data_IF_473278212642
#
_entry.id   IF_473278212642
#
_cell.length_a   1.000
_cell.length_b   1.000
_cell.length_c   1.000
_cell.angle_alpha   90.00
_cell.angle_beta   90.00
_cell.angle_gamma   90.00
#
_symmetry.space_group_name_H-M   'P 1'
#
loop_
_entity.id
_entity.type
_entity.pdbx_description
1 polymer ?
#
# COMPACT_ATOMS: atom_id res chain seq x y z
N UNK A 1 -12.57 21.50 23.68
CA UNK A 1 -14.12 21.87 23.64
C UNK A 1 -14.81 22.61 22.87
N UNK A 2 -14.11 24.01 21.94
CA UNK A 2 -14.70 25.10 21.86
C UNK A 2 -14.68 25.07 19.80
N UNK A 3 -13.62 23.74 19.92
CA UNK A 3 -13.95 24.04 18.14
C UNK A 3 -15.33 22.93 17.63
N UNK A 4 -15.92 22.49 18.36
CA UNK A 4 -17.09 21.88 17.76
C UNK A 4 -18.63 22.81 17.81
N UNK A 5 -18.30 23.55 18.46
CA UNK A 5 -19.55 24.70 18.04
C UNK A 5 -20.12 24.73 17.02
N UNK A 6 -20.73 25.42 16.86
CA UNK A 6 -21.77 25.82 15.30
C UNK A 6 -20.69 26.36 14.75
N UNK A 7 -19.60 26.86 14.67
CA UNK A 7 -18.82 27.12 13.78
C UNK A 7 -17.85 26.19 13.49
N UNK A 8 -17.57 25.35 13.82
CA UNK A 8 -17.00 24.17 13.74
C UNK A 8 -17.61 23.09 13.18
N UNK A 9 -19.33 22.72 13.22
CA UNK A 9 -19.79 22.47 12.62
C UNK A 9 -20.29 22.73 11.03
N UNK A 10 -19.90 23.84 11.02
CA UNK A 10 -20.64 24.98 10.05
C UNK A 10 -18.84 24.79 8.72
N UNK A 11 -18.08 24.69 9.65
CA UNK A 11 -16.70 24.44 8.63
C UNK A 11 -16.38 22.67 8.15
N UNK A 12 -17.09 21.94 9.15
CA UNK A 12 -17.11 20.58 8.74
C UNK A 12 -18.07 20.47 7.92
N UNK A 13 -19.85 20.99 7.40
CA UNK A 13 -20.65 20.87 6.58
C UNK A 13 -19.63 21.26 5.46
N UNK A 14 -19.16 22.57 5.57
CA UNK A 14 -18.63 23.19 4.30
C UNK A 14 -17.49 22.96 3.56
N UNK A 15 -17.14 21.91 3.88
CA UNK A 15 -16.27 20.98 4.24
C UNK A 15 -16.80 19.27 3.77
N UNK A 16 -17.69 19.31 3.71
CA UNK A 16 -18.80 17.56 3.76
C UNK A 16 -19.48 18.08 2.23
N UNK A 17 -19.69 19.31 1.83
CA UNK A 17 -20.74 19.72 0.36
C UNK A 17 -19.71 18.74 -0.70
N UNK A 18 -18.15 18.92 -0.58
CA UNK A 18 -17.29 18.41 -1.31
C UNK A 18 -16.61 17.39 -0.99
N UNK A 19 -16.97 16.43 -0.25
CA UNK A 19 -16.66 15.33 0.57
C UNK A 19 -17.49 14.46 -0.11
N UNK A 20 -17.40 13.54 -1.19
CA UNK A 20 -17.72 12.28 -1.57
C UNK A 20 -16.61 11.02 -0.98
N UNK A 21 -15.80 11.47 -0.52
CA UNK A 21 -14.92 10.44 0.07
C UNK A 21 -14.89 9.78 0.99
N UNK A 22 -15.20 9.62 2.06
CA UNK A 22 -16.13 8.75 3.29
C UNK A 22 -15.33 7.48 2.90
N UNK A 23 -13.54 7.91 3.61
CA UNK A 23 -12.60 6.19 3.29
C UNK A 23 -12.94 6.16 4.95
N UNK A 24 -12.95 4.64 4.98
CA UNK A 24 -12.98 3.79 6.27
C UNK A 24 -11.00 3.50 6.84
N UNK A 25 -11.09 3.13 7.85
CA UNK A 25 -10.06 3.32 8.61
C UNK A 25 -10.17 2.58 10.01
N UNK A 26 -9.34 2.28 11.02
CA UNK A 26 -9.00 1.40 12.04
C UNK A 26 -8.25 2.39 13.37
N UNK A 27 -9.10 3.30 14.40
CA UNK A 27 -8.10 4.00 14.94
C UNK A 27 -8.17 3.92 16.37
N UNK A 28 -7.68 3.66 17.38
CA UNK A 28 -7.77 4.19 18.67
C UNK A 28 -8.23 5.29 19.50
N UNK A 29 -9.00 5.54 20.40
CA UNK A 29 -9.42 6.70 20.86
C UNK A 29 -8.76 7.60 21.65
N UNK A 30 -8.78 8.75 22.11
CA UNK A 30 -8.01 8.92 23.58
C UNK A 30 -8.55 8.24 24.98
N UNK A 31 -9.36 7.12 24.76
CA UNK A 31 -10.12 6.37 25.65
C UNK A 31 -9.37 4.92 25.81
N UNK A 32 -8.09 4.74 24.94
CA UNK A 32 -7.88 3.44 24.32
C UNK A 32 -8.69 2.21 24.05
N UNK A 33 -10.12 2.73 23.38
CA UNK A 33 -10.71 2.33 22.48
C UNK A 33 -10.56 1.89 20.84
N UNK A 34 -10.57 0.46 20.95
CA UNK A 34 -10.42 0.49 18.94
C UNK A 34 -11.34 0.58 18.50
N UNK A 35 -11.77 1.12 17.12
CA UNK A 35 -12.92 1.18 16.65
C UNK A 35 -12.76 1.82 15.26
N UNK A 36 -13.63 0.99 14.49
CA UNK A 36 -13.73 1.52 12.77
C UNK A 36 -14.52 2.76 12.76
N UNK A 37 -13.53 3.37 12.13
CA UNK A 37 -14.29 4.97 11.73
C UNK A 37 -14.29 5.25 9.96
N UNK A 38 -14.41 6.80 10.09
CA UNK A 38 -14.38 7.23 8.95
C UNK A 38 -13.52 8.55 9.11
N UNK A 39 -13.55 9.51 8.34
CA UNK A 39 -13.03 11.06 8.66
C UNK A 39 -13.80 11.82 7.52
N UNK A 40 -13.63 12.82 7.56
CA UNK A 40 -14.35 13.99 7.04
C UNK A 40 -13.39 15.23 7.20
N UNK A 41 -13.04 15.99 6.48
CA UNK A 41 -11.79 16.78 6.75
C UNK A 41 -10.63 16.11 7.75
N UNK A 42 -10.87 16.91 9.38
CA UNK A 42 -9.58 16.76 10.39
C UNK A 42 -10.27 16.12 11.36
N UNK A 43 -11.33 16.08 10.89
CA UNK A 43 -12.67 14.88 11.98
C UNK A 43 -12.94 13.60 12.04
N UNK A 44 -12.16 12.57 12.87
CA UNK A 44 -12.63 11.01 12.96
C UNK A 44 -13.81 11.38 13.01
N UNK A 45 -14.46 9.96 12.83
CA UNK A 45 -16.04 9.78 13.40
C UNK A 45 -15.66 8.32 13.27
N UNK A 46 -16.86 7.91 14.63
CA UNK A 46 -16.69 6.68 15.38
C UNK A 46 -17.73 5.99 15.00
N UNK A 47 -17.50 4.70 13.91
CA UNK A 47 -18.92 4.52 13.32
C UNK A 47 -19.70 3.12 14.09
N UNK A 48 -18.90 2.97 15.27
CA UNK A 48 -19.19 2.22 16.96
C UNK A 48 -19.88 2.72 17.58
N UNK A 49 -19.56 4.10 18.26
CA UNK A 49 -20.34 5.00 18.82
C UNK A 49 -21.67 5.09 17.95
N UNK A 50 -21.47 5.43 16.23
CA UNK A 50 -23.01 5.70 15.25
C UNK A 50 -23.90 4.57 15.50
N UNK A 51 -23.06 3.58 15.75
CA UNK A 51 -24.03 2.26 15.41
C UNK A 51 -24.75 2.01 16.53
N UNK A 52 -23.99 1.75 18.12
CA UNK A 52 -24.89 1.81 18.98
C UNK A 52 -25.88 2.89 19.66
N UNK A 53 -25.56 3.99 18.95
CA UNK A 53 -26.63 5.43 18.61
C UNK A 53 -27.96 4.91 17.39
N UNK A 54 -27.93 4.03 17.75
CA UNK A 54 -28.98 4.10 16.17
C UNK A 54 -29.20 4.28 14.99
N UNK A 55 -27.82 5.57 14.64
CA UNK A 55 -27.22 5.83 13.18
C UNK A 55 -27.71 4.62 12.13
N UNK A 56 -27.50 3.16 12.31
CA UNK A 56 -27.30 2.55 11.70
C UNK A 56 -29.03 1.45 10.93
N UNK A 57 -29.79 2.03 11.85
CA UNK A 57 -31.05 1.59 12.30
C UNK A 57 -31.82 1.34 10.44
N UNK A 58 -32.42 0.40 10.49
CA UNK A 58 -32.57 -0.68 8.77
C UNK A 58 -31.69 -0.65 7.84
N UNK A 59 -30.22 -1.32 8.85
CA UNK A 59 -29.19 -1.93 7.82
C UNK A 59 -29.06 -3.09 8.51
N UNK A 60 -29.08 -4.14 7.64
CA UNK A 60 -28.54 -5.49 7.97
C UNK A 60 -27.12 -5.65 8.43
N UNK A 61 -26.76 -4.96 10.02
CA UNK A 61 -25.24 -5.11 10.40
C UNK A 61 -25.39 -5.98 11.93
N UNK A 62 -24.34 -7.19 12.05
CA UNK A 62 -24.19 -7.02 13.51
C UNK A 62 -24.02 -5.83 14.34
N UNK A 63 -24.04 -6.52 15.68
CA UNK A 63 -24.17 -5.11 17.12
C UNK A 63 -22.94 -4.71 16.75
N UNK A 64 -21.58 -5.71 16.36
CA UNK A 64 -20.30 -5.63 17.29
C UNK A 64 -19.66 -5.41 15.72
N UNK A 65 -20.23 -4.93 14.37
CA UNK A 65 -19.70 -5.16 13.39
C UNK A 65 -18.59 -3.89 13.20
N UNK A 66 -18.81 -2.53 13.84
CA UNK A 66 -17.66 -1.06 13.96
C UNK A 66 -16.67 -1.54 15.04
N UNK A 67 -17.04 -2.29 16.04
CA UNK A 67 -16.05 -2.79 17.16
C UNK A 67 -15.11 -3.82 16.83
N UNK A 68 -14.65 -3.68 16.07
CA UNK A 68 -13.84 -5.21 15.86
C UNK A 68 -12.53 -4.23 15.57
N UNK A 69 -11.14 -4.67 15.69
CA UNK A 69 -9.57 -4.30 15.60
C UNK A 69 -9.57 -4.51 13.98
N UNK A 70 -10.52 -4.58 12.82
CA UNK A 70 -9.89 -4.98 11.76
C UNK A 70 -11.47 -4.82 11.29
N UNK A 71 -11.06 -3.64 9.40
CA UNK A 71 -12.77 -3.94 8.78
C UNK A 71 -12.82 -5.30 7.82
N UNK A 72 -12.30 -6.18 8.48
CA UNK A 72 -12.07 -7.35 7.76
C UNK A 72 -13.90 -8.00 8.03
N UNK A 73 -14.62 -8.20 8.61
CA UNK A 73 -15.50 -8.59 8.82
C UNK A 73 -16.88 -7.67 8.03
N UNK A 74 -16.51 -6.30 8.02
CA UNK A 74 -17.28 -5.33 7.24
C UNK A 74 -17.17 -5.51 5.92
N UNK A 75 -15.92 -5.64 5.83
CA UNK A 75 -15.43 -5.88 4.13
C UNK A 75 -16.16 -7.27 3.94
N UNK A 76 -16.14 -8.24 4.02
CA UNK A 76 -17.05 -9.56 3.54
C UNK A 76 -18.60 -9.32 3.56
N UNK A 77 -19.21 -8.65 4.23
CA UNK A 77 -20.68 -7.91 3.89
C UNK A 77 -20.76 -7.32 3.06
N UNK A 78 -20.08 -6.81 1.70
CA UNK A 78 -19.76 -7.09 0.70
C UNK A 78 -20.61 -5.73 0.09
N UNK A 79 -20.50 -5.21 -1.15
CA UNK A 79 -20.29 -4.32 -1.76
C UNK A 79 -22.17 -3.38 -1.70
N UNK A 80 -22.99 -3.73 -1.83
CA UNK A 80 -24.56 -3.77 -1.17
C UNK A 80 -24.01 -3.08 0.00
N UNK A 81 -23.47 -3.72 1.35
CA UNK A 81 -23.70 -2.97 2.23
C UNK A 81 -22.89 -2.07 2.84
N UNK A 82 -21.56 -2.30 2.11
CA UNK A 82 -20.84 -1.00 2.10
C UNK A 82 -21.63 0.48 1.64
N UNK A 83 -21.55 0.12 0.23
CA UNK A 83 -22.50 1.27 -0.11
C UNK A 83 -23.82 1.68 0.64
N UNK A 84 -24.63 1.25 1.71
CA UNK A 84 -26.11 1.77 2.36
C UNK A 84 -24.92 2.13 3.64
N UNK A 85 -23.87 1.57 3.89
CA UNK A 85 -23.24 2.26 5.07
C UNK A 85 -22.87 3.84 5.11
N UNK A 86 -22.46 4.00 3.81
CA UNK A 86 -21.47 5.04 2.99
C UNK A 86 -22.20 6.33 2.79
N UNK A 87 -23.72 6.19 2.42
CA UNK A 87 -24.87 6.33 1.94
C UNK A 87 -25.41 7.06 2.99
N UNK A 88 -25.64 5.97 4.74
CA UNK A 88 -26.28 6.72 5.51
C UNK A 88 -25.15 7.67 6.70
N UNK A 89 -24.17 7.43 6.29
CA UNK A 89 -23.12 8.58 7.02
C UNK A 89 -23.25 9.87 5.93
N UNK A 90 -23.43 9.71 5.03
CA UNK A 90 -23.07 11.29 3.68
C UNK A 90 -24.98 11.65 4.38
N UNK A 91 -25.75 10.99 4.58
CA UNK A 91 -27.11 11.41 4.85
C UNK A 91 -27.20 12.21 6.04
N UNK A 92 -26.38 11.69 7.22
CA UNK A 92 -26.14 11.92 8.95
C UNK A 92 -25.63 13.24 8.88
N UNK A 93 -24.35 13.64 8.01
CA UNK A 93 -23.88 14.58 8.01
C UNK A 93 -24.26 15.92 7.34
N UNK A 94 -24.94 15.21 6.36
CA UNK A 94 -25.42 16.50 5.28
C UNK A 94 -26.05 17.68 6.13
N UNK A 95 -25.84 19.08 5.76
CA UNK A 95 -26.05 19.97 6.23
C UNK A 95 -27.67 20.39 6.59
N UNK A 96 -28.42 19.99 6.18
CA UNK A 96 -29.97 19.53 6.33
C UNK A 96 -30.55 18.91 7.18
N UNK A 97 -29.55 17.86 7.55
CA UNK A 97 -30.22 16.84 8.69
C UNK A 97 -30.03 17.35 10.17
N UNK A 98 -30.68 17.55 10.76
CA UNK A 98 -30.99 17.78 12.99
C UNK A 98 -30.42 16.96 13.13
N UNK A 99 -30.07 15.72 12.89
CA UNK A 99 -30.41 14.58 13.75
C UNK A 99 -28.73 14.48 14.63
N UNK A 100 -27.78 14.40 13.95
CA UNK A 100 -26.14 14.16 14.97
C UNK A 100 -25.98 15.89 14.74
N UNK A 101 -26.01 17.11 13.77
CA UNK A 101 -26.28 18.34 14.10
C UNK A 101 -26.59 19.33 14.84
N UNK A 102 -27.83 18.48 15.45
CA UNK A 102 -28.03 19.73 16.98
C UNK A 102 -28.14 18.42 17.69
N UNK A 103 -27.49 17.81 18.10
CA UNK A 103 -27.21 16.76 18.95
C UNK A 103 -26.24 16.62 19.32
N UNK A 104 -26.07 17.52 20.85
CA UNK A 104 -24.45 18.11 20.89
C UNK A 104 -23.45 16.64 21.78
N UNK A 105 -24.85 15.79 22.66
CA UNK A 105 -23.99 14.27 23.55
C UNK A 105 -23.96 13.53 21.97
N UNK A 106 -24.61 13.42 21.19
CA UNK A 106 -24.30 12.29 20.42
C UNK A 106 -22.25 12.77 19.81
N UNK A 107 -22.89 14.14 19.29
CA UNK A 107 -21.28 14.30 18.32
C UNK A 107 -19.99 14.56 19.32
N UNK A 108 -20.61 14.56 20.67
CA UNK A 108 -19.35 14.52 21.79
C UNK A 108 -18.69 12.91 21.90
N UNK A 109 -19.80 12.00 21.59
CA UNK A 109 -19.69 10.62 21.49
C UNK A 109 -18.57 10.04 20.35
N UNK A 110 -19.26 10.75 19.21
CA UNK A 110 -18.86 10.46 18.06
C UNK A 110 -17.23 10.80 16.92
N UNK A 111 -17.11 12.32 17.38
CA UNK A 111 -16.08 12.90 16.44
C UNK A 111 -15.11 13.23 17.82
N UNK A 112 -14.00 12.90 16.69
CA UNK A 112 -12.76 13.38 17.29
C UNK A 112 -11.80 13.94 16.40
N UNK A 113 -11.09 14.68 16.72
CA UNK A 113 -9.74 15.66 16.12
C UNK A 113 -8.81 14.42 15.59
N UNK A 114 -8.50 14.68 14.83
CA UNK A 114 -7.15 13.92 13.86
C UNK A 114 -6.02 13.33 14.69
N UNK A 115 -5.66 14.50 15.49
CA UNK A 115 -4.55 14.44 16.30
C UNK A 115 -4.57 13.42 18.12
N UNK A 116 -6.10 13.75 18.12
CA UNK A 116 -6.26 13.19 19.55
C UNK A 116 -6.50 11.44 19.22
N UNK A 117 -6.38 10.78 18.27
CA UNK A 117 -6.70 9.39 17.69
C UNK A 117 -5.13 8.58 16.78
N UNK A 118 -4.83 7.45 17.45
CA UNK A 118 -3.76 6.93 16.55
C UNK A 118 -4.28 5.63 15.37
N UNK A 119 -3.95 5.92 14.51
CA UNK A 119 -4.21 4.88 13.46
C UNK A 119 -3.51 3.86 13.91
N UNK A 120 -4.48 3.25 12.98
CA UNK A 120 -4.37 1.72 13.07
C UNK A 120 -4.04 0.99 11.68
N UNK A 121 -3.76 -0.41 11.38
CA UNK A 121 -3.61 -0.75 10.02
C UNK A 121 -5.36 -1.14 10.03
N UNK A 122 -5.92 -0.85 8.51
CA UNK A 122 -7.44 -0.95 8.20
C UNK A 122 -7.36 -2.25 8.60
N UNK A 123 -6.85 -3.55 8.42
CA UNK A 123 -7.40 -4.39 7.60
C UNK A 123 -6.31 -5.73 8.20
N UNK A 124 -6.73 -6.99 8.85
CA UNK A 124 -6.03 -7.92 9.02
C UNK A 124 -5.50 -8.59 7.96
N UNK A 125 -3.91 -8.08 7.25
CA UNK A 125 -3.64 -8.56 5.69
C UNK A 125 -3.47 -10.27 6.07
N UNK A 126 -4.23 -10.96 5.37
CA UNK A 126 -3.97 -12.24 5.23
C UNK A 126 -3.06 -13.04 4.41
N UNK A 127 -3.08 -12.22 3.46
CA UNK A 127 -2.16 -12.50 1.62
C UNK A 127 -1.81 -10.87 1.32
N UNK A 128 -0.52 -10.83 0.63
CA UNK A 128 -0.21 -9.73 -0.06
C UNK A 128 0.59 -10.66 -1.36
N UNK A 129 -0.07 -10.01 -2.28
CA UNK A 129 0.71 -10.66 -3.63
C UNK A 129 0.67 -8.19 -4.28
N UNK A 130 2.25 -8.79 -4.68
CA UNK A 130 2.95 -7.11 -5.52
C UNK A 130 3.06 -7.50 -7.27
N UNK A 131 2.68 -7.15 -7.80
CA UNK A 131 2.79 -6.91 -9.75
C UNK A 131 3.89 -5.87 -10.34
N UNK A 132 3.93 -6.16 -11.12
CA UNK A 132 4.85 -5.37 -12.12
C UNK A 132 3.79 -4.77 -12.85
N UNK A 133 3.01 -3.13 -12.76
CA UNK A 133 2.36 -2.48 -13.64
C UNK A 133 2.65 -1.43 -14.78
N UNK A 134 3.99 -1.00 -14.46
CA UNK A 134 4.36 -0.03 -15.05
C UNK A 134 5.23 -0.62 -16.21
N UNK A 135 4.91 -0.43 -17.31
CA UNK A 135 5.34 -0.70 -18.66
C UNK A 135 7.14 -0.71 -18.69
N UNK A 136 7.87 -0.06 -18.40
CA UNK A 136 9.31 0.32 -18.55
C UNK A 136 9.78 -0.66 -16.77
N UNK A 137 9.42 -1.06 -16.18
CA UNK A 137 9.41 -1.67 -15.37
C UNK A 137 9.45 -3.52 -15.80
N UNK A 138 8.68 -3.44 -16.00
CA UNK A 138 8.07 -4.65 -17.12
C UNK A 138 9.04 -4.98 -18.21
N UNK A 139 9.89 -4.01 -19.07
CA UNK A 139 10.47 -3.75 -19.82
C UNK A 139 11.95 -4.15 -19.43
N UNK A 140 12.07 -4.13 -18.47
CA UNK A 140 13.55 -4.17 -17.50
C UNK A 140 13.30 -5.48 -17.05
N UNK A 141 12.38 -5.51 -16.35
CA UNK A 141 12.10 -7.05 -15.80
C UNK A 141 12.50 -8.29 -16.94
N UNK A 142 12.09 -8.14 -18.73
CA UNK A 142 12.26 -8.88 -20.04
C UNK A 142 13.90 -8.79 -19.49
N UNK A 143 14.49 -7.55 -19.91
CA UNK A 143 15.90 -7.65 -20.07
C UNK A 143 16.76 -8.45 -18.75
N UNK A 144 16.43 -8.50 -17.70
CA UNK A 144 16.72 -9.53 -16.71
C UNK A 144 16.90 -10.83 -17.14
N UNK A 145 15.62 -11.11 -17.37
CA UNK A 145 15.15 -12.59 -18.24
C UNK A 145 15.58 -13.16 -19.16
N UNK A 146 16.01 -12.17 -20.38
CA UNK A 146 16.62 -12.36 -21.48
C UNK A 146 18.41 -12.36 -21.18
N UNK A 147 19.12 -12.00 -20.35
CA UNK A 147 20.25 -12.59 -20.14
C UNK A 147 20.39 -13.61 -19.74
N UNK A 148 19.14 -14.03 -19.04
CA UNK A 148 19.24 -15.30 -17.92
C UNK A 148 18.96 -16.58 -19.07
N UNK A 149 17.92 -16.69 -20.26
CA UNK A 149 17.69 -17.71 -20.94
C UNK A 149 17.32 -16.60 -22.39
N UNK A 150 18.52 -17.65 -23.46
CA UNK A 150 18.29 -17.01 -24.79
C UNK A 150 17.01 -17.67 -25.56
N UNK A 151 16.46 -18.95 -24.53
CA UNK A 151 15.41 -19.18 -25.45
C UNK A 151 13.93 -18.74 -25.32
N UNK A 152 14.09 -17.93 -23.91
CA UNK A 152 12.46 -17.35 -24.11
C UNK A 152 11.97 -16.03 -25.13
N UNK A 153 12.10 -16.21 -26.29
CA UNK A 153 11.40 -15.74 -27.23
C UNK A 153 10.19 -14.39 -27.40
N UNK A 154 9.60 -14.72 -26.15
CA UNK A 154 8.39 -14.44 -25.97
C UNK A 154 8.13 -12.82 -25.03
N UNK A 155 7.54 -11.79 -25.76
CA UNK A 155 7.60 -10.20 -25.15
C UNK A 155 6.73 -10.53 -23.65
N UNK A 156 6.85 -11.56 -23.08
CA UNK A 156 6.19 -12.56 -22.31
C UNK A 156 5.58 -11.55 -21.02
N UNK A 157 5.92 -10.28 -20.05
CA UNK A 157 5.63 -10.15 -19.35
C UNK A 157 4.58 -8.72 -19.45
N UNK A 158 4.24 -8.41 -20.95
CA UNK A 158 3.11 -7.54 -21.88
C UNK A 158 2.10 -8.11 -22.05
N UNK A 159 2.11 -9.49 -21.78
CA UNK A 159 1.08 -10.78 -22.05
C UNK A 159 0.08 -10.78 -20.94
N UNK A 160 0.31 -10.99 -19.64
CA UNK A 160 0.32 -10.85 -18.27
C UNK A 160 0.50 -10.12 -16.97
N UNK A 161 -0.32 -9.88 -16.42
CA UNK A 161 -0.17 -9.38 -14.99
C UNK A 161 1.18 -9.97 -14.43
N UNK A 162 2.30 -10.01 -14.33
CA UNK A 162 3.28 -10.55 -13.21
C UNK A 162 3.61 -10.23 -11.84
N UNK A 163 3.71 -11.36 -10.56
CA UNK A 163 3.51 -10.83 -9.73
C UNK A 163 4.50 -11.65 -8.64
N UNK A 164 4.80 -11.35 -7.94
CA UNK A 164 5.28 -12.56 -6.23
C UNK A 164 4.39 -12.49 -5.41
N UNK A 165 4.78 -13.10 -4.19
CA UNK A 165 3.77 -13.13 -3.20
C UNK A 165 5.17 -12.22 -2.11
N UNK A 166 4.49 -11.80 -1.87
CA UNK A 166 5.23 -10.51 -0.31
C UNK A 166 4.62 -11.08 0.76
N UNK A 167 5.36 -10.34 1.89
CA UNK A 167 5.41 -10.82 3.48
C UNK A 167 4.16 -9.92 3.73
N UNK A 168 2.96 -10.44 4.05
CA UNK A 168 1.85 -9.66 4.80
C UNK A 168 2.48 -8.94 5.88
N UNK A 169 2.56 -10.28 6.95
CA UNK A 169 3.71 -10.05 8.61
C UNK A 169 4.08 -8.76 8.78
N UNK A 170 4.77 -8.30 8.18
CA UNK A 170 6.18 -6.73 7.83
C UNK A 170 5.30 -5.31 7.05
N UNK A 171 3.78 -5.70 6.50
CA UNK A 171 2.93 -4.19 6.48
C UNK A 171 2.59 -3.56 7.69
N UNK A 172 3.17 -2.82 7.34
CA UNK A 172 2.76 -1.30 8.75
C UNK A 172 1.91 -0.39 8.14
N UNK A 173 1.45 0.66 8.97
CA UNK A 173 0.56 1.73 8.73
C UNK A 173 1.75 3.18 8.93
N UNK A 174 1.26 4.17 8.21
CA UNK A 174 1.68 5.07 8.22
C UNK A 174 2.25 5.53 9.66
N UNK A 175 3.85 5.97 10.01
CA UNK A 175 4.09 6.53 11.31
C UNK A 175 5.18 5.60 11.63
N UNK A 176 4.82 4.49 11.68
CA UNK A 176 6.12 3.56 12.32
C UNK A 176 7.09 3.40 11.50
N UNK A 177 8.22 3.42 12.62
CA UNK A 177 9.83 3.49 12.04
C UNK A 177 10.06 2.46 11.84
N UNK A 178 10.84 2.30 10.53
CA UNK A 178 11.21 0.78 9.48
C UNK A 178 13.46 1.27 9.66
N UNK A 179 13.21 0.15 10.55
CA UNK A 179 14.45 -0.37 10.58
C UNK A 179 15.47 -0.84 9.61
N UNK A 180 16.27 -0.03 9.39
CA UNK A 180 17.87 -0.54 8.10
C UNK A 180 17.52 -2.06 8.00
N UNK A 181 17.30 -3.20 7.39
CA UNK A 181 17.79 -4.20 7.32
C UNK A 181 19.20 -4.74 7.26
N UNK A 182 19.44 -6.04 7.89
CA UNK A 182 20.87 -6.45 7.52
C UNK A 182 20.87 -7.69 6.45
N UNK A 183 21.42 -8.49 5.06
CA UNK A 183 21.60 -9.09 4.73
C UNK A 183 22.70 -9.35 4.30
N UNK A 184 22.80 -10.35 3.55
CA UNK A 184 24.20 -10.86 2.39
C UNK A 184 24.63 -10.13 1.48
N UNK A 185 25.87 -9.17 1.79
CA UNK A 185 26.44 -8.18 0.93
C UNK A 185 27.60 -8.62 0.13
N UNK A 186 27.70 -8.19 -0.54
CA UNK A 186 29.40 -8.59 -1.22
C UNK A 186 29.66 -6.95 -1.53
N UNK A 187 31.00 -6.70 -0.07
CA UNK A 187 31.31 -5.44 -0.35
C UNK A 187 32.16 -4.90 -1.63
N UNK A 188 32.73 -3.89 -1.98
CA UNK A 188 33.56 -3.47 -2.73
C UNK A 188 35.04 -4.40 -2.47
N UNK A 189 35.76 -5.13 -3.37
CA UNK A 189 36.74 -5.79 -3.49
C UNK A 189 36.75 -6.32 -2.14
N UNK A 190 35.76 -7.22 -1.57
CA UNK A 190 35.61 -8.48 -0.76
C UNK A 190 35.45 -9.40 -1.43
N UNK A 191 36.14 -10.81 -1.29
CA UNK A 191 35.78 -11.93 -1.64
C UNK A 191 34.65 -12.84 -1.49
N UNK A 192 33.90 -12.40 -0.54
CA UNK A 192 32.81 -13.30 0.24
C UNK A 192 32.03 -12.40 0.58
N UNK A 193 30.72 -12.57 0.60
CA UNK A 193 29.47 -12.48 1.18
C UNK A 193 29.62 -12.25 2.66
N UNK A 194 29.32 -10.93 3.30
CA UNK A 194 29.24 -10.55 4.65
C UNK A 194 28.15 -10.02 5.05
N UNK A 195 27.54 -10.23 6.55
CA UNK A 195 26.08 -10.35 6.96
C UNK A 195 26.56 -8.49 7.26
N UNK A 196 25.66 -7.71 6.31
CA UNK A 196 26.11 -6.20 6.77
C UNK A 196 24.17 -5.54 6.58
N UNK A 197 24.62 -4.19 7.36
CA UNK A 197 23.32 -3.48 7.40
C UNK A 197 23.42 -2.92 5.76
N UNK A 198 22.02 -2.83 5.09
CA UNK A 198 21.99 -2.88 3.42
C UNK A 198 22.63 -1.18 3.50
N UNK A 199 23.30 -0.74 2.79
CA UNK A 199 23.79 0.33 1.87
C UNK A 199 22.82 1.03 0.60
N UNK A 200 21.84 0.29 0.36
CA UNK A 200 21.38 0.81 -0.60
C UNK A 200 19.34 0.62 -0.58
N UNK A 201 19.24 1.30 0.83
CA UNK A 201 17.94 1.04 0.76
C UNK A 201 16.73 2.35 0.50
N UNK A 202 16.23 2.17 -0.22
CA UNK A 202 15.08 2.38 -1.24
C UNK A 202 13.06 2.33 -1.04
N UNK A 203 12.78 3.38 -1.42
CA UNK A 203 11.53 3.40 -1.51
C UNK A 203 10.87 2.82 -2.50
N UNK A 204 9.68 2.75 -2.91
CA UNK A 204 8.91 2.13 -3.83
C UNK A 204 7.42 2.95 -3.88
N UNK A 205 6.99 3.84 -5.05
CA UNK A 205 5.92 4.31 -4.98
C UNK A 205 4.65 3.87 -5.35
N UNK A 206 4.09 2.81 -5.11
CA UNK A 206 2.72 2.32 -5.89
C UNK A 206 1.66 2.47 -4.78
N UNK A 207 0.75 2.20 -5.43
CA UNK A 207 -1.01 1.91 -4.55
C UNK A 207 -0.97 0.61 -4.56
N UNK A 208 -2.13 0.25 -3.25
CA UNK A 208 -2.61 -1.22 -3.39
C UNK A 208 -3.71 -0.49 -3.38
N UNK A 209 -5.08 -2.09 -3.92
CA UNK A 209 -5.84 -2.77 -3.57
C UNK A 209 -6.44 -3.48 -2.62
N UNK A 210 -7.65 -3.27 -1.69
CA UNK A 210 -7.80 -4.36 -0.27
C UNK A 210 -8.78 -5.28 -1.56
N UNK A 211 -9.42 -6.80 -1.17
CA UNK A 211 -10.47 -7.64 -1.68
C UNK A 211 -11.37 -7.69 -0.31
N UNK A 212 -12.40 -8.30 -0.93
CA UNK A 212 -13.60 -9.17 -0.33
C UNK A 212 -13.14 -10.65 -0.93
N UNK A 213 -14.26 -11.31 0.06
CA UNK A 213 -14.27 -12.76 0.15
C UNK A 213 -14.37 -12.68 -1.76
N UNK A 214 -13.68 -13.35 -2.86
CA UNK A 214 -13.76 -13.41 -4.35
C UNK A 214 -14.31 -14.30 -5.06
N UNK A 215 -13.90 -15.39 -4.77
CA UNK A 215 -14.12 -16.92 -4.83
C UNK A 215 -13.41 -17.82 -3.81
N UNK A 216 -14.42 -19.16 -4.12
CA UNK A 216 -14.10 -20.63 -3.70
C UNK A 216 -12.48 -20.69 -4.66
N UNK A 217 -11.96 -22.04 -3.51
CA UNK A 217 -10.58 -22.61 -4.13
C UNK A 217 -10.88 -23.65 -5.26
N UNK A 218 -10.10 -23.25 -6.96
CA UNK A 218 -10.69 -23.63 -7.49
C UNK A 218 -11.72 -23.10 -8.97
N UNK A 219 -12.29 -21.91 -8.50
CA UNK A 219 -13.18 -20.29 -9.01
C UNK A 219 -12.03 -19.56 -9.70
N UNK A 220 -12.21 -19.30 -10.39
CA UNK A 220 -11.48 -17.92 -10.57
C UNK A 220 -12.93 -16.42 -10.96
N UNK A 221 -12.53 -15.27 -11.08
CA UNK A 221 -12.94 -14.03 -10.96
C UNK A 221 -12.84 -13.50 -12.45
N UNK A 222 -14.34 -13.28 -12.91
CA UNK A 222 -14.13 -12.67 -14.35
C UNK A 222 -13.74 -11.53 -14.58
N UNK A 223 -13.36 -11.26 -15.54
CA UNK A 223 -12.88 -9.38 -15.62
C UNK A 223 -14.13 -8.53 -15.46
N UNK A 224 -15.32 -9.32 -15.84
CA UNK A 224 -16.58 -7.57 -15.41
C UNK A 224 -16.91 -7.83 -14.37
N UNK A 225 -16.58 -8.40 -13.21
CA UNK A 225 -16.84 -9.12 -11.94
C UNK A 225 -15.96 -8.48 -11.16
N UNK A 226 -14.56 -8.35 -11.43
CA UNK A 226 -13.47 -8.37 -10.55
C UNK A 226 -13.50 -6.80 -9.64
N UNK A 227 -14.29 -5.82 -10.15
CA UNK A 227 -14.00 -4.28 -9.36
C UNK A 227 -15.30 -4.94 -8.30
N UNK A 228 -15.93 -5.74 -8.30
CA UNK A 228 -16.75 -5.89 -7.29
C UNK A 228 -16.36 -6.41 -6.14
N UNK A 229 -15.67 -7.05 -6.32
CA UNK A 229 -14.43 -7.86 -5.02
C UNK A 229 -13.14 -6.74 -4.83
N UNK A 230 -13.46 -5.86 -5.19
CA UNK A 230 -12.60 -4.42 -4.77
C UNK A 230 -13.27 -3.61 -3.46
N UNK A 231 -12.92 -3.59 -2.52
CA UNK A 231 -13.41 -2.49 -1.88
C UNK A 231 -12.84 -1.00 -1.81
N UNK A 232 -11.47 -1.36 -2.14
CA UNK A 232 -10.96 0.28 -2.08
C UNK A 232 -9.73 0.20 -2.00
N UNK A 233 -8.99 1.47 -2.20
CA UNK A 233 -7.47 1.66 -1.95
C UNK A 233 -6.70 1.92 -1.62
N UNK A 234 -5.58 1.99 -1.23
CA UNK A 234 -4.32 2.81 -0.13
C UNK A 234 -3.26 3.34 -0.71
N UNK A 235 -2.29 3.93 -0.53
CA UNK A 235 -0.94 4.55 -0.87
C UNK A 235 -0.27 3.23 -0.27
N UNK A 236 0.88 3.28 -1.31
CA UNK A 236 1.60 2.06 -0.74
C UNK A 236 3.01 2.05 -0.86
N UNK A 237 4.16 1.69 0.11
CA UNK A 237 5.60 1.75 0.08
C UNK A 237 5.68 0.45 -0.07
N UNK A 238 6.78 -0.16 -0.73
CA UNK A 238 6.97 -1.47 -1.06
C UNK A 238 8.46 -0.88 -0.89
N UNK A 239 9.46 -1.20 1.00
CA UNK A 239 10.76 -0.62 1.38
C UNK A 239 11.55 -1.86 0.36
N UNK A 240 12.82 -1.09 -0.04
CA UNK A 240 13.32 -2.01 -0.84
C UNK A 240 15.38 -1.97 -0.42
N UNK A 241 15.43 -3.05 -0.48
CA UNK A 241 17.25 -3.23 0.19
C UNK A 241 17.71 -3.75 -1.76
N UNK A 242 18.09 -2.96 -2.20
CA UNK A 242 18.47 -3.01 -3.68
C UNK A 242 20.20 -3.96 -3.80
N UNK A 243 20.74 -3.82 -2.43
CA UNK A 243 22.33 -4.51 -2.65
C UNK A 243 21.76 -5.99 -1.89
N UNK A 244 20.95 -5.99 -1.12
CA UNK A 244 20.53 -7.76 -1.04
C UNK A 244 19.67 -7.99 -2.05
N UNK A 245 18.52 -7.44 -2.32
CA UNK A 245 17.68 -7.73 -3.96
C UNK A 245 18.64 -8.42 -4.91
N UNK A 246 19.70 -7.94 -5.09
CA UNK A 246 21.04 -8.12 -6.64
C UNK A 246 20.89 -9.75 -6.05
N UNK A 247 21.19 -10.29 -4.91
CA UNK A 247 21.40 -11.73 -4.78
C UNK A 247 19.79 -12.85 -5.17
N UNK A 248 19.41 -12.08 -5.23
CA UNK A 248 17.67 -12.78 -4.57
C UNK A 248 17.32 -13.14 -6.27
N UNK A 249 17.73 -12.72 -6.58
CA UNK A 249 17.51 -12.10 -8.61
C UNK A 249 17.63 -13.56 -9.56
N UNK A 250 18.76 -14.24 -8.68
CA UNK A 250 19.02 -15.57 -8.95
C UNK A 250 17.84 -16.60 -8.79
N UNK A 251 16.64 -16.40 -8.17
CA UNK A 251 15.75 -17.01 -7.00
C UNK A 251 14.66 -16.24 -8.06
N UNK A 252 13.45 -17.77 -8.01
CA UNK A 252 11.87 -17.26 -8.33
C UNK A 252 11.27 -16.45 -7.27
N UNK A 253 12.04 -14.85 -7.33
CA UNK A 253 11.01 -13.73 -6.87
C UNK A 253 11.82 -13.11 -6.25
N UNK A 254 11.66 -11.70 -4.96
CA UNK A 254 11.99 -10.94 -3.91
C UNK A 254 11.58 -12.01 -2.60
N UNK A 255 12.55 -11.54 -1.59
CA UNK A 255 12.54 -11.82 -0.54
C UNK A 255 13.55 -11.59 0.52
N UNK A 256 14.73 -11.47 1.21
CA UNK A 256 15.07 -10.51 2.43
C UNK A 256 15.38 -9.10 1.74
N UNK A 257 15.31 -8.77 0.75
CA UNK A 257 15.43 -7.44 -0.23
C UNK A 257 14.17 -6.75 0.05
N UNK A 258 13.16 -7.29 0.22
CA UNK A 258 11.38 -7.00 0.82
C UNK A 258 11.23 -7.32 1.15
N UNK A 259 11.17 -8.13 2.31
CA UNK A 259 10.35 -8.74 3.38
C UNK A 259 10.70 -7.89 4.86
N UNK A 260 11.14 -7.07 5.44
CA UNK A 260 11.61 -6.13 6.08
C UNK A 260 10.56 -5.17 6.76
N UNK A 261 9.81 -4.65 5.55
CA UNK A 261 8.94 -4.17 5.52
C UNK A 261 7.98 -3.06 4.15
N UNK A 262 7.04 -3.06 4.73
CA UNK A 262 6.10 -2.71 3.58
C UNK A 262 5.46 -1.46 4.14
N UNK A 263 4.49 -0.09 3.84
CA UNK A 263 3.92 0.67 4.82
C UNK A 263 2.55 1.58 3.64
N UNK A 264 1.88 1.07 4.81
CA UNK A 264 0.20 1.85 3.75
C UNK A 264 -0.57 2.63 4.25
N UNK A 265 -0.92 3.32 3.95
CA UNK A 265 -1.73 4.95 4.62
C UNK A 265 -2.82 3.91 5.32
N UNK A 266 -3.17 4.71 5.85
CA UNK A 266 -4.22 3.97 6.61
C UNK A 266 -5.84 4.36 6.72
N UNK A 267 -6.25 4.67 5.86
CA UNK A 267 -7.76 5.09 5.34
C UNK A 267 -7.72 4.55 3.76
N UNK A 268 -8.90 3.46 3.27
CA UNK A 268 -9.02 2.89 2.69
C UNK A 268 -10.22 3.90 2.01
N UNK A 269 -10.21 4.12 0.40
CA UNK A 269 -10.75 5.01 -0.16
C UNK A 269 -11.45 4.20 -1.16
N UNK A 270 -12.43 3.96 -1.06
CA UNK A 270 -13.67 2.70 -1.56
C UNK A 270 -13.36 3.35 -3.26
N UNK A 271 -13.83 2.05 -3.73
CA UNK A 271 -13.80 2.53 -5.73
C UNK A 271 -15.39 3.29 -6.03
N UNK A 272 -16.53 3.32 -5.11
CA UNK A 272 -17.22 4.43 -4.99
C UNK A 272 -16.77 5.36 -5.00
N UNK A 273 -15.91 5.95 -3.87
CA UNK A 273 -15.39 7.38 -4.23
C UNK A 273 -14.84 8.14 -5.42
N UNK A 274 -14.19 7.06 -5.60
CA UNK A 274 -12.90 6.95 -6.88
C UNK A 274 -13.67 6.96 -8.17
N UNK A 275 -15.09 6.69 -8.22
CA UNK A 275 -15.66 6.74 -9.57
C UNK A 275 -15.84 7.74 -10.61
N UNK A 276 -16.31 9.02 -9.92
CA UNK A 276 -16.08 10.33 -10.68
C UNK A 276 -14.61 10.82 -11.66
N UNK A 277 -13.40 9.75 -11.18
CA UNK A 277 -11.89 10.28 -11.34
C UNK A 277 -11.40 9.01 -12.77
N UNK A 278 -12.62 7.96 -12.76
CA UNK A 278 -12.53 6.81 -13.58
C UNK A 278 -12.16 7.87 -15.24
N UNK A 279 -10.96 7.12 -15.58
CA UNK A 279 -10.39 7.49 -17.41
C UNK A 279 -10.82 6.47 -18.12
N UNK A 280 -11.04 6.43 -19.11
CA UNK A 280 -10.69 5.60 -20.25
C UNK A 280 -9.25 5.38 -20.73
N UNK A 281 -9.12 3.55 -20.85
CA UNK A 281 -7.44 3.71 -20.89
C UNK A 281 -7.34 3.58 -22.16
N UNK A 282 -6.30 3.66 -22.50
CA UNK A 282 -5.73 3.66 -23.90
C UNK A 282 -6.00 1.65 -24.19
N UNK A 283 -5.68 1.96 -25.58
CA UNK A 283 -5.59 0.25 -26.15
C UNK A 283 -4.20 -0.16 -25.92
N UNK A 284 -4.16 -1.49 -25.09
CA UNK A 284 -2.52 -2.09 -24.54
C UNK A 284 -2.00 -3.05 -26.02
N UNK A 285 -0.92 -2.84 -26.19
CA UNK A 285 -0.15 -3.42 -27.31
C UNK A 285 0.98 -3.83 -26.67
N UNK A 286 0.96 -5.36 -26.97
CA UNK A 286 0.25 -6.05 -27.44
C UNK A 286 -0.89 -6.11 -26.76
N UNK A 287 -2.18 -6.72 -27.86
CA UNK A 287 -3.50 -6.79 -27.59
C UNK A 287 -3.66 -8.33 -25.86
N UNK A 288 -3.64 -7.77 -24.96
CA UNK A 288 -3.92 -8.91 -23.79
C UNK A 288 -4.69 -10.07 -24.46
N UNK A 289 -4.40 -10.81 -23.40
CA UNK A 289 -5.59 -12.60 -24.04
C UNK A 289 -6.76 -12.24 -23.41
N UNK A 290 -7.87 -13.07 -24.16
CA UNK A 290 -9.24 -12.73 -24.32
C UNK A 290 -9.71 -12.32 -22.80
N UNK A 291 -9.42 -13.64 -21.60
CA UNK A 291 -9.74 -13.11 -20.15
C UNK A 291 -9.30 -12.25 -19.65
N UNK A 292 -8.65 -10.98 -19.90
CA UNK A 292 -7.94 -10.15 -19.37
C UNK A 292 -8.36 -8.79 -20.55
N UNK A 293 -9.36 -8.91 -21.37
CA UNK A 293 -9.93 -7.77 -22.52
C UNK A 293 -11.42 -7.82 -21.41
N UNK A 294 -11.24 -6.20 -21.38
CA UNK A 294 -12.94 -5.44 -20.42
C UNK A 294 -13.21 -4.57 -22.06
N UNK A 295 -14.31 -4.76 -22.16
CA UNK A 295 -15.09 -3.63 -22.64
C UNK A 295 -15.18 -2.59 -21.98
N UNK A 296 -14.80 -1.33 -22.16
CA UNK A 296 -15.05 -0.20 -21.78
C UNK A 296 -13.79 -0.37 -20.55
N UNK A 297 -12.87 -0.39 -20.96
CA UNK A 297 -11.39 -0.37 -19.85
C UNK A 297 -10.70 0.60 -19.58
N UNK A 298 -10.54 0.99 -18.11
CA UNK A 298 -10.27 1.97 -17.40
C UNK A 298 -9.31 1.86 -16.37
N UNK A 299 -8.86 3.57 -15.99
CA UNK A 299 -7.77 3.11 -14.99
C UNK A 299 -8.46 4.84 -14.18
N UNK A 300 -7.81 4.75 -12.91
CA UNK A 300 -8.38 6.15 -12.41
C UNK A 300 -7.36 7.24 -12.34
N UNK A 301 -7.39 8.37 -12.76
CA UNK A 301 -6.73 9.90 -12.77
C UNK A 301 -6.56 10.19 -10.80
N UNK A 302 -5.21 9.50 -10.78
CA UNK A 302 -4.81 9.73 -9.16
C UNK A 302 -3.39 9.68 -9.27
N UNK A 303 -3.17 11.70 -8.79
CA UNK A 303 -1.94 12.22 -8.63
C UNK A 303 -1.14 11.88 -8.04
N UNK A 304 0.37 11.62 -7.83
CA UNK A 304 1.23 10.64 -6.81
C UNK A 304 2.24 11.60 -6.47
N UNK A 305 2.69 11.93 -5.25
CA UNK A 305 3.68 12.32 -5.16
C UNK A 305 4.83 11.89 -4.25
N UNK A 306 6.09 12.39 -4.01
CA UNK A 306 6.61 11.41 -3.00
C UNK A 306 7.82 12.56 -2.43
N UNK A 307 7.91 12.80 -1.52
CA UNK A 307 9.16 13.52 -0.68
C UNK A 307 9.69 12.83 0.26
N UNK A 308 11.20 13.76 0.39
CA UNK A 308 12.04 13.24 1.15
C UNK A 308 12.60 14.08 2.20
N UNK A 309 12.34 13.90 3.53
CA UNK A 309 12.42 15.06 4.72
C UNK A 309 13.74 14.27 5.34
N UNK A 310 14.87 15.06 5.35
CA UNK A 310 15.87 14.56 5.98
C UNK A 310 15.90 14.85 8.03
N UNK A 311 16.65 14.18 8.34
CA UNK A 311 16.83 14.12 9.54
C UNK A 311 16.62 16.20 10.21
N UNK A 312 17.41 16.96 9.87
CA UNK A 312 17.29 17.93 9.52
C UNK A 312 16.01 18.82 9.53
N UNK A 313 14.99 17.97 8.95
CA UNK A 313 13.53 18.49 8.77
C UNK A 313 13.68 19.11 6.99
N UNK A 314 14.37 19.14 6.46
CA UNK A 314 14.82 20.11 4.89
C UNK A 314 13.63 18.63 4.27
N UNK A 315 12.80 18.87 3.59
CA UNK A 315 12.21 18.25 2.64
C UNK A 315 12.86 18.66 1.01
N UNK A 316 12.92 17.50 0.75
CA UNK A 316 12.67 17.75 -1.44
C UNK A 316 11.54 16.66 -1.50
N UNK A 317 10.76 17.16 -2.60
CA UNK A 317 9.97 16.46 -3.27
C UNK A 317 11.12 15.67 -4.51
N UNK A 318 11.01 14.50 -4.25
CA UNK A 318 11.94 13.44 -5.25
C UNK A 318 10.69 13.11 -6.50
N UNK A 319 9.38 13.08 -6.83
CA UNK A 319 8.75 12.20 -7.62
C UNK A 319 7.52 12.67 -7.64
N UNK A 320 7.10 13.05 -8.97
CA UNK A 320 5.58 12.92 -9.08
C UNK A 320 5.13 12.57 -10.62
N UNK A 321 4.12 11.67 -9.86
CA UNK A 321 3.69 11.05 -11.16
C UNK A 321 1.60 10.89 -11.19
N UNK A 322 1.48 9.70 -11.97
CA UNK A 322 0.25 9.28 -11.57
C UNK A 322 -0.34 7.72 -12.13
N UNK A 323 -1.17 7.37 -11.43
CA UNK A 323 -1.90 6.40 -11.31
C UNK A 323 -2.37 5.67 -12.44
N UNK A 324 -2.53 6.24 -13.43
CA UNK A 324 -2.81 6.05 -15.01
C UNK A 324 -2.01 5.59 -15.68
N UNK A 325 -0.77 5.98 -15.25
CA UNK A 325 0.24 5.28 -15.98
C UNK A 325 1.49 4.01 -16.41
N UNK A 326 0.03 2.92 -15.26
CA UNK A 326 0.20 1.59 -14.95
C UNK A 326 -0.70 0.87 -16.65
N UNK A 327 0.00 -0.11 -16.80
CA UNK A 327 0.22 -1.09 -17.95
C UNK A 327 -1.54 -1.64 -17.63
N UNK A 328 -1.41 -2.47 -16.27
CA UNK A 328 -2.28 -3.45 -16.13
C UNK A 328 -3.16 -2.71 -15.22
N UNK A 329 -4.89 -2.79 -15.66
CA UNK A 329 -5.42 -2.60 -14.42
C UNK A 329 -5.72 -3.19 -13.07
N UNK A 330 -6.26 -2.44 -11.71
CA UNK A 330 -6.58 -3.46 -11.02
C UNK A 330 -7.73 -4.86 -11.15
N UNK A 331 -8.39 -4.11 -12.08
CA UNK A 331 -9.52 -5.27 -12.48
C UNK A 331 -8.62 -6.81 -13.37
N UNK A 332 -8.07 -6.24 -13.79
CA UNK A 332 -6.82 -7.25 -14.71
C UNK A 332 -5.88 -8.22 -14.18
N UNK A 333 -5.87 -7.49 -13.02
CA UNK A 333 -4.38 -7.72 -11.64
C UNK A 333 -5.14 -9.61 -10.99
N UNK A 334 -6.75 -8.67 -10.48
CA UNK A 334 -7.22 -9.57 -9.68
C UNK A 334 -8.11 -11.07 -10.26
N UNK A 335 -7.83 -10.45 -11.58
CA UNK A 335 -8.85 -11.53 -12.53
C UNK A 335 -7.26 -12.42 -13.23
N UNK A 336 -6.51 -12.09 -13.26
CA UNK A 336 -5.23 -12.67 -14.03
C UNK A 336 -4.83 -13.91 -12.79
N UNK A 337 -4.56 -13.02 -11.44
CA UNK A 337 -4.65 -13.76 -9.77
C UNK A 337 -5.19 -14.89 -9.74
N UNK A 338 -6.46 -14.68 -9.75
CA UNK A 338 -7.70 -15.98 -9.51
C UNK A 338 -7.77 -16.81 -10.97
N UNK A 339 -6.86 -16.98 -12.15
CA UNK A 339 -7.42 -17.64 -13.01
C UNK A 339 -7.04 -18.93 -12.83
N UNK A 340 -6.09 -19.49 -11.53
CA UNK A 340 -5.58 -20.41 -11.61
C UNK A 340 -6.18 -21.37 -10.68
N UNK A 341 -7.35 -20.65 -10.28
CA UNK A 341 -8.20 -21.13 -8.54
C UNK A 341 -7.89 -20.70 -7.87
N UNK A 342 -6.72 -19.78 -7.52
CA UNK A 342 -6.58 -19.28 -6.28
C UNK A 342 -7.28 -18.40 -5.61
N UNK A 343 -7.52 -19.13 -3.96
CA UNK A 343 -8.63 -18.13 -3.19
C UNK A 343 -8.16 -16.73 -2.99
N UNK A 344 -9.20 -15.74 -2.79
CA UNK A 344 -8.85 -14.51 -2.31
C UNK A 344 -9.72 -14.40 -0.75
N UNK A 345 -9.41 -13.68 -0.33
CA UNK A 345 -9.72 -13.32 1.02
C UNK A 345 -10.39 -12.11 1.42
N UNK A 346 -11.35 -11.68 2.19
CA UNK A 346 -11.13 -10.21 2.73
C UNK A 346 -9.86 -9.93 3.85
N UNK A 347 -10.13 -8.32 2.98
CA UNK A 347 -8.35 -7.65 3.71
C UNK A 347 -7.32 -8.18 2.69
N UNK A 348 -7.30 -9.82 1.82
CA UNK A 348 -6.40 -9.66 1.14
C UNK A 348 -5.51 -8.15 0.11
N UNK A 349 -4.45 -7.96 0.15
CA UNK A 349 -4.25 -6.63 -0.29
C UNK A 349 -2.96 -7.02 -1.51
N UNK A 350 -3.20 -6.34 -2.97
CA UNK A 350 -2.76 -6.66 -4.01
C UNK A 350 -2.01 -5.14 -4.29
N UNK A 351 -0.85 -5.17 -3.89
CA UNK A 351 0.19 -3.76 -4.88
C UNK A 351 0.41 -3.80 -6.21
N UNK A 352 0.47 -2.75 -6.81
CA UNK A 352 0.34 -2.63 -8.43
C UNK A 352 1.99 -2.38 -8.95
N UNK A 353 2.51 -2.95 -7.79
CA UNK A 353 4.16 -2.38 -8.22
C UNK A 353 4.67 -1.02 -8.50
N UNK A 354 5.51 -1.04 -8.70
CA UNK A 354 6.00 0.80 -8.78
C UNK A 354 5.58 1.81 -9.99
N UNK A 355 5.20 2.88 -9.55
CA UNK A 355 4.45 3.55 -10.10
C UNK A 355 5.51 4.74 -10.57
N UNK A 356 5.75 4.95 -12.29
CA UNK A 356 7.09 5.51 -12.70
C UNK A 356 5.95 6.44 -13.46
N UNK A 357 6.55 7.47 -14.32
CA UNK A 357 5.94 7.97 -15.43
C UNK A 357 7.47 8.31 -16.74
N UNK A 358 7.10 8.92 -17.85
CA UNK A 358 7.45 9.37 -18.75
C UNK A 358 8.45 10.27 -18.67
N UNK A 359 9.05 11.47 -17.53
CA UNK A 359 9.56 12.52 -17.32
C UNK A 359 10.50 11.91 -16.43
N UNK A 360 11.51 12.49 -16.60
CA UNK A 360 12.80 12.61 -15.65
C UNK A 360 13.04 12.73 -14.39
N UNK A 361 11.45 13.79 -13.54
CA UNK A 361 10.77 13.77 -12.31
C UNK A 361 9.60 12.83 -11.78
N UNK A 362 9.48 11.53 -12.84
CA UNK A 362 8.48 10.80 -12.08
C UNK A 362 9.01 9.38 -11.86
N UNK A 363 10.31 9.46 -11.71
CA UNK A 363 10.52 7.85 -11.17
C UNK A 363 9.94 7.45 -9.80
N UNK A 364 9.61 6.25 -9.66
CA UNK A 364 8.66 5.81 -8.68
C UNK A 364 9.54 5.22 -7.76
N UNK A 365 11.15 5.34 -7.49
CA UNK A 365 12.03 4.62 -6.55
C UNK A 365 13.36 5.57 -6.96
N UNK A 366 14.34 5.14 -5.68
CA UNK A 366 15.46 5.80 -6.20
C UNK A 366 16.70 5.05 -6.79
N UNK A 367 16.73 4.06 -7.31
CA UNK A 367 16.90 2.75 -8.28
C UNK A 367 16.28 3.20 -9.66
N UNK A 368 15.79 4.14 -10.12
CA UNK A 368 15.48 4.43 -11.16
C UNK A 368 15.44 6.03 -11.12
N UNK A 369 15.51 7.39 -10.14
CA UNK A 369 16.12 8.47 -10.03
C UNK A 369 17.30 8.69 -10.15
N UNK A 370 18.26 7.66 -9.64
CA UNK A 370 19.54 7.85 -9.24
C UNK A 370 20.15 6.79 -10.35
N UNK A 371 19.84 6.14 -11.70
CA UNK A 371 20.33 5.02 -12.59
C UNK A 371 20.86 4.21 -12.04
N UNK A 372 20.18 3.68 -11.09
CA UNK A 372 20.64 2.55 -10.30
C UNK A 372 22.13 2.81 -9.30
N UNK A 373 21.88 3.90 -8.77
CA UNK A 373 22.88 4.51 -7.87
C UNK A 373 24.24 5.14 -8.42
N UNK A 374 24.33 5.16 -10.13
CA UNK A 374 25.32 6.01 -10.54
C UNK A 374 25.45 7.34 -10.75
N UNK A 375 24.01 8.00 -10.54
CA UNK A 375 23.71 9.41 -10.37
C UNK A 375 23.18 9.81 -8.97
N UNK A 376 24.16 11.04 -8.23
CA UNK A 376 23.38 11.72 -6.88
C UNK A 376 22.54 12.48 -7.36
N UNK A 377 21.49 12.55 -6.82
CA UNK A 377 20.83 13.70 -6.46
C UNK A 377 20.90 14.66 -5.44
N UNK A 378 20.62 16.08 -5.49
CA UNK A 378 21.21 17.25 -5.00
C UNK A 378 19.48 17.71 -4.09
N UNK A 379 19.68 17.44 -2.47
CA UNK A 379 18.44 17.83 -1.95
C UNK A 379 18.37 18.91 -2.17
N UNK A 380 17.70 19.98 -1.11
CA UNK A 380 16.66 21.25 -1.34
C UNK A 380 18.48 21.96 -0.23
N UNK A 381 18.37 20.96 0.97
CA UNK A 381 19.82 21.97 1.71
C UNK A 381 21.06 21.37 1.03
N UNK A 382 21.32 20.98 -0.24
CA UNK A 382 22.51 20.57 -1.23
C UNK A 382 23.35 19.31 -0.17
N UNK A 383 22.57 18.43 0.36
CA UNK A 383 22.95 17.00 0.52
C UNK A 383 22.52 16.53 -0.53
N UNK A 384 23.44 15.07 -0.61
CA UNK A 384 23.34 14.42 -1.93
C UNK A 384 23.01 13.15 -1.69
N UNK A 385 22.23 12.64 -1.89
CA UNK A 385 21.60 10.61 -2.06
C UNK A 385 21.89 9.93 -3.21
N UNK A 386 21.67 8.58 -3.26
CA UNK A 386 21.94 7.96 -4.23
C UNK A 386 20.86 6.77 -3.74
N UNK A 387 20.85 6.39 -2.15
CA UNK A 387 19.85 5.53 -1.29
C UNK A 387 19.57 6.37 -0.38
N UNK A 388 18.59 5.86 0.42
CA UNK A 388 17.96 6.82 1.47
C UNK A 388 19.01 6.02 2.72
N UNK A 389 19.31 7.37 3.69
CA UNK A 389 20.34 7.41 4.65
C UNK A 389 19.36 7.32 6.10
N UNK A 390 20.02 6.88 7.37
CA UNK A 390 19.36 6.71 8.42
C UNK A 390 18.94 8.12 8.87
N UNK A 391 17.28 7.89 9.44
CA UNK A 391 16.90 9.09 9.71
C UNK A 391 16.58 9.91 8.31
N UNK A 392 16.84 9.39 7.58
CA UNK A 392 15.16 9.96 5.85
C UNK A 392 14.03 9.61 6.26
N UNK A 393 12.97 10.66 5.97
CA UNK A 393 11.79 10.07 6.12
C UNK A 393 11.34 10.11 4.80
N UNK A 394 10.65 9.04 3.98
CA UNK A 394 9.93 9.13 2.62
C UNK A 394 8.45 9.38 3.25
N UNK A 395 7.92 10.82 2.38
CA UNK A 395 6.10 10.45 2.30
C UNK A 395 5.67 10.49 1.07
N UNK A 396 5.10 9.18 1.32
CA UNK A 396 4.09 9.24 -0.24
C UNK A 396 2.92 10.29 -0.06
N UNK A 397 2.26 10.79 -1.18
CA UNK A 397 0.57 11.84 -1.22
C UNK A 397 0.16 11.44 -2.11
N UNK A 398 -1.18 11.45 -1.89
CA UNK A 398 -1.91 10.76 -3.31
C UNK A 398 -3.64 11.17 -3.51
N UNK A 399 -3.70 12.21 -4.17
CA UNK A 399 -5.52 12.85 -4.22
C UNK A 399 -5.29 12.69 -5.85
N UNK A 400 -6.79 12.94 -5.53
CA UNK A 400 -7.68 12.64 -7.23
C UNK A 400 -8.43 14.32 -7.36
N UNK A 401 -8.29 14.98 -8.36
CA UNK A 401 -8.66 15.97 -8.26
C UNK A 401 -9.65 16.66 -9.89
N UNK A 402 -10.77 16.75 -9.81
CA UNK A 402 -11.71 17.45 -11.13
C UNK A 402 -12.02 18.77 -10.89
N UNK A 403 -12.74 19.57 -11.66
CA UNK A 403 -13.10 20.96 -12.16
C UNK A 403 -14.36 20.74 -10.22
N UNK A 404 -15.15 19.66 -9.98
CA UNK A 404 -15.55 19.81 -8.74
C UNK A 404 -15.18 19.20 -7.41
N UNK A 405 -14.38 18.32 -7.49
CA UNK A 405 -14.01 17.17 -6.38
C UNK A 405 -12.86 17.34 -6.50
N UNK A 406 -12.38 17.15 -5.24
CA UNK A 406 -11.19 16.34 -5.13
C UNK A 406 -11.06 15.63 -3.65
N UNK A 407 -10.83 14.84 -4.13
CA UNK A 407 -10.66 13.33 -2.78
C UNK A 407 -8.10 13.00 -2.30
N UNK A 408 -8.54 13.26 -1.51
CA UNK A 408 -7.00 13.07 -0.99
C UNK A 408 -7.21 10.96 -0.16
N UNK A 409 -5.61 10.89 -0.20
CA UNK A 409 -5.49 9.52 -0.01
C UNK A 409 -4.88 9.50 1.89
N UNK A 410 -4.90 10.42 2.01
CA UNK A 410 -3.50 10.66 3.39
C UNK A 410 -2.36 10.41 2.82
N UNK A 411 -1.43 10.04 3.49
CA UNK A 411 -0.07 10.03 3.58
C UNK A 411 0.38 8.51 4.08
N UNK A 412 1.86 8.23 3.13
CA UNK A 412 2.31 7.06 3.69
C UNK A 412 3.87 7.97 4.47
N UNK A 413 3.99 8.04 5.52
CA UNK A 413 4.93 8.83 6.02
C UNK A 413 5.94 7.72 6.86
N UNK A 414 7.03 7.46 6.99
CA UNK A 414 8.00 6.43 7.78
C UNK A 414 9.57 7.05 6.97
N UNK A 415 9.88 6.90 8.67
CA UNK A 415 11.55 6.82 9.07
C UNK A 415 12.51 5.97 8.96
N UNK A 416 13.26 6.02 7.93
CA UNK A 416 14.42 5.09 8.00
C UNK A 416 15.21 4.79 9.12
N UNK A 417 14.80 3.85 10.41
CA UNK A 417 15.58 3.84 11.29
C UNK A 417 17.30 3.51 11.16
N UNK A 418 18.07 3.41 12.03
CA UNK A 418 19.47 3.13 12.19
C UNK A 418 19.17 1.67 12.50
N UNK A 419 20.13 0.53 11.87
CA UNK A 419 19.70 -1.14 11.99
C UNK A 419 19.91 -1.36 13.49
N UNK A 420 18.74 -2.62 13.78
CA UNK A 420 19.14 -2.59 15.56
C UNK A 420 20.62 -3.29 15.50
N UNK A 421 20.71 -3.17 16.67
CA UNK A 421 22.57 -4.03 17.24
C UNK A 421 22.26 -5.29 17.01
N UNK A 422 22.75 -5.95 16.74
CA UNK A 422 23.01 -7.73 16.95
C UNK A 422 23.48 -7.46 18.22
N UNK A 423 22.71 -8.76 18.84
CA UNK A 423 22.91 -8.84 20.11
C UNK A 423 24.10 -9.75 19.75
N UNK A 424 25.53 -9.33 19.91
CA UNK A 424 26.47 -10.02 19.57
C UNK A 424 26.09 -11.62 19.83
N UNK A 425 25.87 -12.98 18.85
CA UNK A 425 26.01 -14.11 19.20
C UNK A 425 27.29 -14.33 19.87
N UNK A 426 27.74 -13.65 21.43
CA UNK A 426 28.92 -14.42 21.56
C UNK A 426 29.61 -16.07 21.49
N UNK A 427 29.60 -16.23 20.03
CA UNK A 427 30.31 -18.24 19.68
C UNK A 427 31.24 -17.98 20.94
N UNK A 428 30.91 -18.26 22.05
CA UNK A 428 32.48 -18.88 22.66
C UNK A 428 33.04 -19.56 21.72
N UNK A 429 34.03 -19.69 20.96
CA UNK A 429 34.96 -20.14 19.82
C UNK A 429 35.70 -20.92 21.32
N UNK A 430 35.23 -21.73 22.20
CA UNK A 430 36.14 -22.92 22.56
C UNK A 430 37.28 -23.83 21.75
N UNK A 431 38.16 -22.93 21.83
CA UNK A 431 39.60 -23.15 21.63
C UNK A 431 39.88 -24.87 21.99
N UNK A 432 39.43 -26.13 21.35
CA UNK A 432 39.68 -26.92 21.06
C UNK A 432 38.56 -27.89 20.87
N UNK A 433 38.15 -28.52 19.61
CA UNK A 433 37.82 -29.93 18.99
C UNK A 433 38.11 -29.40 17.58
N UNK A 434 39.63 -29.88 17.25
CA UNK A 434 40.31 -30.75 16.37
C UNK A 434 38.97 -32.08 16.18
N UNK A 435 38.05 -32.84 15.71
CA UNK A 435 37.75 -33.89 15.13
C UNK A 435 37.14 -33.85 13.89
N UNK A 436 38.78 -34.13 13.12
CA UNK A 436 38.48 -34.98 11.43
C UNK A 436 37.67 -36.06 11.75
N UNK A 437 36.23 -36.15 11.31
CA UNK A 437 35.72 -37.09 10.51
C UNK A 437 36.18 -37.79 9.07
N UNK A 438 36.86 -38.59 8.69
CA UNK A 438 36.33 -39.48 7.29
C UNK A 438 35.20 -40.08 7.32
N UNK A 439 35.01 -38.98 6.37
CA UNK A 439 33.57 -39.89 5.80
C UNK A 439 33.96 -40.79 4.57
N UNK A 440 34.21 -41.70 5.00
CA UNK A 440 34.32 -42.96 4.19
C UNK A 440 33.44 -42.87 3.24
N UNK A 441 33.20 -43.15 2.03
CA UNK A 441 32.23 -43.75 0.85
C UNK A 441 31.92 -44.68 0.86
N UNK A 442 30.39 -44.75 0.65
CA UNK A 442 30.05 -46.23 0.57
C UNK A 442 28.99 -46.12 -0.69
N UNK A 443 29.57 -46.54 -1.83
CA UNK A 443 28.88 -46.80 -3.31
C UNK A 443 28.71 -48.65 -2.94
N UNK A 444 27.45 -48.39 -3.28
CA UNK A 444 26.97 -50.09 -3.09
C UNK A 444 25.36 -50.56 -3.33
N UNK A 445 24.83 -50.54 -4.30
CA UNK A 445 23.62 -51.54 -4.86
C UNK A 445 22.51 -50.86 -5.25
#
# INVERSE_FOLDING_TARGET
LQRHGSRGWKLLITRIFRCKNIPFGVFLTPEDVITIGTRIGETAIDLGAMHQLGYFEGISLTDDIFLQDSLNDFISDGKKTWRLVRQRIADVFDQNNPTLRDNLKHRKAILFDLDEIEMQLPVQIGDYTDFYSYRNQITYMETLMKIRNEECSLDTPLNFPLGYHGRSSSIVPSGIGIHRPHGQILPKNANSLMLLPSNEVDFELEMAFITTDANSLGESVSIEEAEDYIFGMVLFNNWSARDIQKWEYTQPGSFLGKNFASSISPWIITLDALRPFRIKKENQNPLPPAYLQKKNHHTYDINLEVFLTTEKGNTTALSKTNFKNTYWSIAQQLTHHTISGCKVNSGDLMASGTISGNTPDSGGCLLEITEGGKKKITLNNGQKRTYLEDNDTITIKGYCKNEELRIGFGEVSNTLLKPFREKRLQIKTDKNIFILHKITTFVGV
#
